data_IF_809907586508
#
_entry.id   IF_809907586508
#
_cell.length_a   1.000
_cell.length_b   1.000
_cell.length_c   1.000
_cell.angle_alpha   90.00
_cell.angle_beta   90.00
_cell.angle_gamma   90.00
#
_symmetry.space_group_name_H-M   'P 1'
#
loop_
_entity.id
_entity.type
_entity.pdbx_description
1 polymer ?
#
# COMPACT_ATOMS: atom_id res chain seq x y z
N UNK A 1 -13.59 -40.25 1.13
CA UNK A 1 -15.11 -40.29 0.81
C UNK A 1 -15.25 -39.76 -0.15
N UNK A 2 -16.09 -40.26 -1.16
CA UNK A 2 -16.88 -39.57 -2.54
C UNK A 2 -17.71 -38.35 -2.20
N UNK A 3 -17.45 -37.12 -2.04
CA UNK A 3 -18.36 -36.08 -2.01
C UNK A 3 -18.78 -35.42 -3.72
N UNK A 4 -19.86 -34.92 -3.62
CA UNK A 4 -20.15 -33.88 -4.39
C UNK A 4 -19.74 -32.50 -4.35
N UNK A 5 -18.52 -31.86 -4.80
CA UNK A 5 -18.82 -30.38 -5.20
C UNK A 5 -19.41 -29.50 -4.88
N UNK A 6 -20.34 -28.54 -3.84
CA UNK A 6 -21.00 -27.81 -3.55
C UNK A 6 -21.38 -26.50 -4.92
N UNK A 7 -19.88 -26.52 -5.57
CA UNK A 7 -19.70 -25.62 -6.35
C UNK A 7 -19.71 -25.25 -7.62
N UNK A 8 -19.04 -26.64 -7.97
CA UNK A 8 -18.52 -27.12 -9.03
C UNK A 8 -19.81 -28.12 -9.45
N UNK A 9 -19.81 -29.33 -9.14
CA UNK A 9 -21.20 -30.42 -9.52
C UNK A 9 -20.39 -31.45 -9.38
N UNK A 10 -18.73 -31.17 -9.72
CA UNK A 10 -17.76 -32.75 -9.88
C UNK A 10 -17.32 -33.03 -8.11
N UNK A 11 -17.56 -34.63 -8.56
CA UNK A 11 -17.22 -35.38 -7.77
C UNK A 11 -15.82 -35.17 -7.32
N UNK A 12 -15.45 -35.12 -5.78
CA UNK A 12 -14.02 -35.33 -5.31
C UNK A 12 -13.98 -36.38 -4.23
N UNK A 13 -12.70 -36.57 -3.29
CA UNK A 13 -11.91 -37.08 -2.31
C UNK A 13 -11.98 -36.27 -1.48
N UNK A 14 -12.81 -36.04 -0.39
CA UNK A 14 -13.09 -35.65 0.78
C UNK A 14 -12.08 -36.42 1.97
N UNK A 15 -11.25 -35.18 2.44
CA UNK A 15 -10.17 -36.09 3.35
C UNK A 15 -11.09 -36.11 5.06
N UNK A 16 -12.00 -35.13 5.27
CA UNK A 16 -12.67 -35.14 6.24
C UNK A 16 -14.53 -34.95 5.89
N UNK A 17 -15.13 -34.85 6.89
CA UNK A 17 -16.72 -34.63 6.60
C UNK A 17 -17.07 -33.21 6.44
N UNK A 18 -16.55 -32.48 6.65
CA UNK A 18 -16.91 -30.86 6.79
C UNK A 18 -16.18 -30.08 5.50
N UNK A 19 -15.61 -30.66 4.75
CA UNK A 19 -15.26 -30.27 3.53
C UNK A 19 -16.53 -30.32 2.18
N UNK A 20 -16.80 -29.18 1.69
CA UNK A 20 -18.32 -29.15 1.35
C UNK A 20 -17.71 -28.76 -0.55
N UNK A 21 -16.37 -28.66 -0.56
CA UNK A 21 -15.62 -27.94 -1.99
C UNK A 21 -14.37 -28.64 -2.14
N UNK A 22 -14.81 -29.24 -3.41
CA UNK A 22 -13.32 -30.01 -4.04
C UNK A 22 -11.66 -28.91 -4.27
N UNK A 23 -11.17 -29.70 -4.01
CA UNK A 23 -9.72 -28.95 -4.18
C UNK A 23 -9.42 -27.66 -5.06
N UNK A 24 -9.60 -27.87 -6.39
CA UNK A 24 -9.74 -26.75 -7.54
C UNK A 24 -10.30 -25.27 -6.98
N UNK A 25 -11.65 -25.71 -6.22
CA UNK A 25 -12.67 -24.80 -6.23
C UNK A 25 -12.35 -24.13 -4.90
N UNK A 26 -11.66 -24.87 -4.19
CA UNK A 26 -11.00 -23.98 -2.53
C UNK A 26 -9.68 -23.10 -2.72
N UNK A 27 -8.84 -24.32 -4.05
CA UNK A 27 -7.66 -22.95 -4.36
C UNK A 27 -8.43 -21.67 -5.30
N UNK A 28 -9.53 -22.23 -5.84
CA UNK A 28 -10.09 -20.70 -6.57
C UNK A 28 -10.70 -19.70 -6.23
N UNK A 29 -11.42 -20.11 -4.64
CA UNK A 29 -11.53 -19.42 -3.67
C UNK A 29 -10.45 -18.38 -2.89
N UNK A 30 -9.13 -19.28 -2.70
CA UNK A 30 -8.17 -18.32 -2.25
C UNK A 30 -7.57 -17.36 -3.27
N UNK A 31 -7.10 -17.81 -4.33
CA UNK A 31 -6.93 -16.92 -5.32
C UNK A 31 -7.39 -15.90 -5.56
N UNK A 32 -9.34 -15.64 -5.42
CA UNK A 32 -9.86 -14.79 -5.63
C UNK A 32 -10.11 -13.73 -4.73
N UNK A 33 -9.58 -14.65 -3.53
CA UNK A 33 -8.78 -13.50 -2.01
C UNK A 33 -8.10 -12.46 -2.00
N UNK A 34 -7.07 -13.23 -2.65
CA UNK A 34 -5.52 -12.92 -3.25
C UNK A 34 -5.48 -11.79 -4.22
N UNK A 35 -6.67 -11.93 -5.50
CA UNK A 35 -6.73 -10.88 -6.44
C UNK A 35 -7.58 -9.98 -5.95
N UNK A 36 -8.46 -9.93 -5.26
CA UNK A 36 -9.66 -9.01 -4.83
C UNK A 36 -9.16 -8.13 -3.82
N UNK A 37 -8.12 -8.42 -2.99
CA UNK A 37 -7.07 -7.73 -2.05
C UNK A 37 -6.03 -6.95 -2.15
N UNK A 38 -5.74 -7.45 -3.71
CA UNK A 38 -4.47 -6.63 -4.32
C UNK A 38 -4.97 -5.36 -5.09
N UNK A 39 -6.45 -5.49 -5.35
CA UNK A 39 -7.62 -4.47 -6.12
C UNK A 39 -7.99 -3.31 -5.28
N UNK A 40 -7.57 -3.12 -4.09
CA UNK A 40 -8.34 -2.47 -3.59
C UNK A 40 -7.48 -1.41 -2.75
N UNK A 41 -6.18 -1.44 -2.70
CA UNK A 41 -5.66 -0.66 -2.46
C UNK A 41 -4.80 0.38 -4.06
N UNK A 42 -4.96 -0.63 -4.94
CA UNK A 42 -4.52 0.13 -6.52
C UNK A 42 -5.52 1.38 -6.67
N UNK A 43 -6.39 0.85 -6.21
CA UNK A 43 -7.63 1.85 -6.67
C UNK A 43 -7.57 3.00 -5.97
N UNK A 44 -7.13 3.09 -4.78
CA UNK A 44 -6.88 4.50 -3.94
C UNK A 44 -5.04 5.36 -4.38
N UNK A 45 -4.87 5.11 -5.15
CA UNK A 45 -3.30 4.94 -5.62
C UNK A 45 -4.08 6.24 -6.56
N UNK A 46 -3.23 7.93 -5.85
CA UNK A 46 -3.59 8.98 -7.16
C UNK A 46 -2.67 9.07 -8.13
N UNK A 47 -3.43 8.82 -8.85
CA UNK A 47 -2.17 9.27 -10.41
C UNK A 47 -1.82 10.79 -10.73
N UNK A 48 -2.39 12.04 -10.03
CA UNK A 48 -1.40 12.94 -9.92
C UNK A 48 -1.90 13.54 -8.42
N UNK A 49 -1.34 13.98 -7.69
CA UNK A 49 -1.81 15.19 -6.84
C UNK A 49 -1.82 16.58 -7.12
N UNK A 50 -1.85 17.19 -8.44
CA UNK A 50 -2.90 18.15 -8.89
C UNK A 50 -3.53 17.94 -9.85
N UNK A 51 -4.50 18.96 -10.01
CA UNK A 51 -5.51 19.23 -10.83
C UNK A 51 -5.08 19.68 -12.03
N UNK A 52 -5.98 19.90 -13.06
CA UNK A 52 -5.84 20.32 -14.28
C UNK A 52 -5.49 21.91 -14.50
N UNK A 53 -5.72 22.80 -13.06
CA UNK A 53 -5.73 23.75 -12.85
C UNK A 53 -4.25 24.26 -11.40
N UNK A 54 -3.17 23.15 -11.50
CA UNK A 54 -2.27 23.03 -10.82
C UNK A 54 -2.29 23.29 -9.55
N UNK A 55 -3.64 22.81 -8.56
CA UNK A 55 -4.00 22.88 -6.97
C UNK A 55 -3.71 21.49 -6.56
N UNK A 56 -3.74 21.39 -5.50
CA UNK A 56 -3.47 20.34 -4.58
C UNK A 56 -5.03 19.67 -4.69
N UNK A 57 -5.36 18.39 -4.98
CA UNK A 57 -6.13 17.36 -4.97
C UNK A 57 -6.81 17.41 -3.37
N UNK A 58 -7.84 17.63 -3.17
CA UNK A 58 -8.63 17.35 -2.26
C UNK A 58 -8.55 16.21 -1.37
N UNK A 59 -8.62 14.85 -2.24
CA UNK A 59 -8.22 13.11 -2.08
C UNK A 59 -7.04 13.23 -0.97
N UNK A 60 -5.71 14.00 -1.24
CA UNK A 60 -4.88 13.96 -0.08
C UNK A 60 -5.10 14.11 1.33
N UNK A 61 -6.00 15.02 1.59
CA UNK A 61 -6.40 15.43 2.89
C UNK A 61 -7.44 14.42 3.22
N UNK A 62 -8.26 14.18 2.68
CA UNK A 62 -10.12 13.73 2.56
C UNK A 62 -10.10 12.32 1.92
N UNK A 63 -11.10 11.55 2.98
CA UNK A 63 -11.33 10.12 2.07
C UNK A 63 -10.61 9.28 1.79
N UNK A 64 -9.41 9.43 1.16
CA UNK A 64 -8.16 8.32 0.42
C UNK A 64 -7.49 8.04 1.39
N UNK A 65 -6.92 9.35 2.56
CA UNK A 65 -5.77 8.41 3.83
C UNK A 65 -6.44 7.78 4.66
N UNK A 66 -7.31 8.13 5.26
CA UNK A 66 -8.29 7.02 6.12
C UNK A 66 -8.62 5.46 5.20
N UNK A 67 -8.97 5.99 4.46
CA UNK A 67 -9.24 4.78 3.71
C UNK A 67 -7.80 3.64 3.78
N UNK A 68 -6.75 3.85 2.67
CA UNK A 68 -5.42 3.39 2.89
C UNK A 68 -5.09 3.25 4.32
N UNK A 69 -5.19 4.33 5.41
CA UNK A 69 -4.52 4.10 6.86
C UNK A 69 -5.54 2.65 7.24
N UNK A 70 -6.57 2.46 7.18
CA UNK A 70 -7.15 1.43 7.55
C UNK A 70 -6.71 0.42 7.05
N UNK A 71 -6.71 0.41 5.57
CA UNK A 71 -5.74 -1.09 4.64
C UNK A 71 -5.09 -1.03 4.97
N UNK A 72 -3.79 -0.59 5.19
CA UNK A 72 -2.22 -0.88 5.76
C UNK A 72 -2.45 -1.57 7.50
N UNK A 73 -3.12 -1.07 7.87
CA UNK A 73 -3.39 -1.48 9.26
C UNK A 73 -3.91 -2.80 9.75
N UNK A 74 -5.26 -2.97 8.88
CA UNK A 74 -5.49 -4.61 8.34
C UNK A 74 -4.58 -5.49 7.44
N UNK A 75 -3.80 -5.25 6.89
CA UNK A 75 -3.00 -5.78 6.18
C UNK A 75 -2.03 -7.18 6.80
N UNK A 76 -1.44 -7.83 6.06
CA UNK A 76 -0.54 -9.07 6.79
C UNK A 76 0.92 -9.28 5.98
N UNK A 77 2.20 -9.01 6.56
CA UNK A 77 1.81 -8.35 8.35
C UNK A 77 1.21 -6.81 8.50
N UNK A 78 0.68 -6.21 9.77
CA UNK A 78 -0.19 -5.35 10.06
C UNK A 78 0.66 -4.26 9.76
N UNK A 79 0.79 -3.40 8.93
CA UNK A 79 1.45 -2.08 9.00
C UNK A 79 1.59 -1.38 10.73
N UNK A 80 2.65 -1.07 11.34
CA UNK A 80 2.65 -0.06 12.81
C UNK A 80 3.12 0.69 12.73
N UNK A 81 2.17 1.50 13.35
CA UNK A 81 2.65 3.30 13.69
C UNK A 81 3.91 4.04 13.76
N UNK A 82 4.77 2.86 14.37
CA UNK A 82 6.23 3.12 14.52
C UNK A 82 6.85 3.26 13.14
N UNK A 83 6.34 2.33 12.19
CA UNK A 83 7.14 1.60 10.99
C UNK A 83 6.59 3.35 9.93
N UNK A 84 5.70 3.13 10.05
CA UNK A 84 4.68 4.58 9.19
C UNK A 84 5.46 5.91 9.66
N UNK A 85 5.52 5.72 10.91
CA UNK A 85 6.10 7.38 11.19
C UNK A 85 8.28 7.12 10.71
N UNK A 86 8.61 5.72 10.99
CA UNK A 86 10.06 5.81 10.38
C UNK A 86 10.43 6.23 8.99
N UNK A 87 9.26 6.23 7.89
CA UNK A 87 9.45 6.04 6.99
C UNK A 87 8.66 7.73 6.45
N UNK A 88 7.94 8.08 7.12
CA UNK A 88 7.44 9.76 7.33
C UNK A 88 8.35 10.12 7.36
N UNK A 89 9.02 10.23 8.29
CA UNK A 89 10.46 11.05 8.78
C UNK A 89 11.93 11.32 8.03
N UNK A 90 11.88 9.96 7.25
CA UNK A 90 12.37 9.95 5.73
C UNK A 90 12.06 10.94 4.80
N UNK A 91 11.04 10.92 4.66
CA UNK A 91 10.49 11.63 3.47
C UNK A 91 10.05 12.91 3.97
N UNK A 92 9.85 13.63 5.11
CA UNK A 92 10.16 14.78 5.72
C UNK A 92 11.53 15.39 5.65
N UNK A 93 12.37 14.20 5.93
CA UNK A 93 13.28 14.90 5.63
C UNK A 93 13.93 15.14 4.68
N UNK A 94 13.71 14.67 3.20
CA UNK A 94 13.54 14.84 1.97
C UNK A 94 13.01 16.01 1.42
N UNK A 95 11.94 16.14 2.09
CA UNK A 95 10.97 17.52 1.85
C UNK A 95 11.81 18.66 2.58
N UNK A 96 12.68 19.07 3.20
CA UNK A 96 12.85 19.93 3.99
C UNK A 96 14.19 20.14 3.21
N UNK A 97 15.06 18.94 3.11
CA UNK A 97 16.34 19.12 2.47
C UNK A 97 16.27 19.89 0.74
N UNK A 98 15.31 19.20 0.12
CA UNK A 98 14.78 19.75 -1.24
C UNK A 98 14.27 21.44 -1.25
N UNK A 99 13.75 21.72 -0.14
CA UNK A 99 13.25 22.80 0.16
C UNK A 99 14.47 24.11 0.11
N UNK A 100 15.99 23.04 0.43
CA UNK A 100 17.04 24.20 0.92
C UNK A 100 17.94 23.89 -0.13
N UNK A 101 18.04 23.11 -1.48
CA UNK A 101 18.94 22.95 -1.95
C UNK A 101 18.73 21.98 -3.52
N UNK A 102 17.15 22.35 -3.83
CA UNK A 102 16.50 21.56 -4.62
C UNK A 102 16.55 19.98 -4.85
N UNK A 103 15.65 19.52 -5.62
CA UNK A 103 15.38 18.30 -5.89
C UNK A 103 16.37 17.42 -6.21
N UNK A 104 17.16 17.30 -6.93
CA UNK A 104 18.27 16.88 -7.24
C UNK A 104 19.19 16.38 -6.31
N UNK A 105 19.71 17.22 -4.87
CA UNK A 105 20.18 17.22 -4.01
C UNK A 105 19.65 16.03 -2.89
N UNK A 106 18.53 15.18 -2.98
CA UNK A 106 17.77 14.54 -2.15
C UNK A 106 17.30 13.21 -3.14
N UNK A 107 17.55 12.99 -4.46
CA UNK A 107 16.97 11.84 -5.10
C UNK A 107 17.75 10.52 -4.35
N UNK A 108 18.98 10.73 -3.96
CA UNK A 108 19.74 9.90 -3.06
C UNK A 108 18.59 9.55 -1.67
N UNK A 109 18.61 10.20 -1.17
CA UNK A 109 17.45 9.35 -0.03
C UNK A 109 15.95 8.80 -0.07
N UNK A 110 15.55 9.58 -1.48
CA UNK A 110 14.14 8.69 -1.60
C UNK A 110 14.57 7.78 -2.08
N UNK A 111 15.94 7.55 -2.85
CA UNK A 111 16.52 5.76 -3.56
C UNK A 111 16.77 5.27 -1.90
N UNK A 112 17.56 5.54 -0.79
CA UNK A 112 17.35 5.14 -0.08
C UNK A 112 16.27 4.37 0.94
N UNK A 113 15.47 4.96 0.61
CA UNK A 113 14.07 4.96 0.90
C UNK A 113 13.79 3.82 0.18
N UNK A 114 13.58 3.68 -1.07
CA UNK A 114 12.83 2.49 -1.79
C UNK A 114 13.83 1.33 -1.20
N UNK A 115 14.99 1.49 -0.95
CA UNK A 115 15.75 -0.21 -1.07
C UNK A 115 15.87 -0.36 0.47
N UNK A 116 15.30 0.64 1.81
CA UNK A 116 14.58 0.26 2.64
C UNK A 116 12.95 -0.44 2.64
N UNK A 117 12.81 0.31 2.12
CA UNK A 117 11.20 -1.27 2.00
C UNK A 117 11.14 -2.12 1.80
N UNK A 118 12.31 -2.55 0.26
CA UNK A 118 12.33 -3.80 -0.22
C UNK A 118 13.18 -4.56 0.83
N UNK A 119 13.95 -4.38 2.08
CA UNK A 119 14.61 -4.73 3.07
C UNK A 119 13.71 -5.24 4.18
N UNK A 120 12.65 -4.42 4.32
CA UNK A 120 11.81 -4.37 5.46
C UNK A 120 10.18 -5.44 4.53
N UNK A 121 10.30 -5.21 3.36
CA UNK A 121 9.87 -6.18 3.06
C UNK A 121 9.98 -7.82 2.87
N UNK A 122 11.32 -7.97 2.42
CA UNK A 122 11.27 -9.48 2.40
C UNK A 122 11.99 -9.59 3.63
N UNK A 123 11.76 -9.19 4.83
CA UNK A 123 11.92 -9.52 6.49
C UNK A 123 10.35 -9.75 7.13
N UNK A 124 9.34 -9.36 5.79
CA UNK A 124 7.99 -9.55 6.73
C UNK A 124 7.73 -8.35 7.53
N UNK A 125 8.77 -7.20 7.74
CA UNK A 125 8.26 -6.34 8.55
C UNK A 125 6.79 -5.43 8.23
N UNK A 126 6.55 -5.60 6.86
CA UNK A 126 5.61 -4.50 6.34
C UNK A 126 5.40 -5.14 5.28
N UNK A 127 3.81 -4.88 5.23
CA UNK A 127 2.86 -5.44 3.99
C UNK A 127 3.28 -4.83 2.68
N UNK A 128 3.05 -5.70 1.64
CA UNK A 128 3.01 -5.43 0.60
C UNK A 128 2.46 -4.11 -0.51
N UNK A 129 1.54 -4.21 0.25
CA UNK A 129 0.77 -2.85 0.22
C UNK A 129 1.12 -1.45 0.47
N UNK A 130 1.91 -1.59 1.60
CA UNK A 130 2.63 -0.48 2.12
C UNK A 130 3.87 -0.01 1.35
N UNK A 131 4.26 -1.20 0.80
CA UNK A 131 5.50 -0.92 -0.50
C UNK A 131 5.25 -0.45 -1.52
N UNK A 132 3.72 -1.27 -2.07
CA UNK A 132 3.24 -0.69 -3.87
C UNK A 132 2.90 0.73 -3.26
N UNK A 133 2.38 1.16 -2.64
CA UNK A 133 1.80 2.59 -2.06
C UNK A 133 3.03 3.73 -2.03
N UNK A 134 3.96 3.19 -1.47
CA UNK A 134 5.44 3.96 -1.37
C UNK A 134 5.96 4.40 -2.53
N UNK A 135 6.24 3.37 -3.04
CA UNK A 135 7.06 2.89 -4.67
C UNK A 135 5.98 4.28 -5.85
N UNK A 136 4.95 4.24 -5.65
CA UNK A 136 4.26 4.70 -6.59
C UNK A 136 4.27 6.21 -6.48
N UNK A 137 4.11 6.37 -4.63
CA UNK A 137 4.39 7.91 -4.81
C UNK A 137 5.57 8.25 -4.68
N UNK A 138 7.16 7.72 -4.27
CA UNK A 138 8.62 8.07 -4.84
C UNK A 138 8.66 8.62 -5.95
N UNK A 139 8.10 7.72 -6.72
CA UNK A 139 8.54 8.00 -8.45
C UNK A 139 7.83 9.29 -8.41
N UNK A 140 6.17 9.39 -8.29
CA UNK A 140 5.88 10.97 -8.54
C UNK A 140 6.56 12.34 -7.53
N UNK A 141 7.20 11.69 -6.25
CA UNK A 141 7.94 12.76 -5.79
C UNK A 141 9.28 13.17 -6.19
N UNK A 142 9.61 11.82 -7.03
CA UNK A 142 11.12 12.26 -7.34
C UNK A 142 10.87 13.51 -8.88
N UNK A 143 9.97 14.04 -9.00
CA UNK A 143 9.61 14.71 -10.26
C UNK A 143 9.93 16.00 -10.07
N UNK A 144 9.19 16.17 -9.05
CA UNK A 144 10.07 18.27 -8.75
C UNK A 144 9.43 18.20 -7.07
N UNK A 145 10.41 19.44 -6.67
CA UNK A 145 9.95 20.04 -4.96
C UNK A 145 8.69 19.96 -4.54
N UNK A 146 7.70 20.28 -5.84
CA UNK A 146 5.89 20.46 -5.87
C UNK A 146 5.37 18.87 -5.53
N UNK A 147 5.32 17.84 -5.88
CA UNK A 147 5.43 16.19 -5.98
C UNK A 147 5.83 16.17 -4.71
N UNK A 148 6.67 16.23 -4.37
CA UNK A 148 7.95 15.86 -2.84
C UNK A 148 7.25 16.28 -1.40
N UNK A 149 6.43 17.48 -1.81
CA UNK A 149 5.76 18.44 -0.94
C UNK A 149 4.22 18.15 -0.93
N UNK A 150 3.36 17.54 -1.62
CA UNK A 150 2.99 16.82 -2.17
C UNK A 150 2.14 15.40 -1.73
N UNK A 151 3.25 15.21 -1.72
CA UNK A 151 3.30 13.77 -0.70
C UNK A 151 3.91 13.29 0.24
N UNK A 152 4.48 14.35 0.66
CA UNK A 152 4.51 14.82 2.31
C UNK A 152 3.26 14.70 3.03
N UNK A 153 1.98 15.77 2.53
CA UNK A 153 1.41 15.81 2.77
C UNK A 153 0.21 14.58 2.65
N UNK A 154 0.16 14.16 1.54
CA UNK A 154 -0.88 12.63 1.78
C UNK A 154 -0.20 11.78 2.62
N UNK A 155 1.21 11.74 3.21
CA UNK A 155 1.66 10.75 3.90
C UNK A 155 1.49 11.34 5.58
N UNK A 156 1.23 12.44 5.48
CA UNK A 156 0.95 13.36 6.77
C UNK A 156 -0.46 12.69 7.25
N UNK A 157 -1.12 13.13 6.18
CA UNK A 157 -2.60 12.84 6.39
C UNK A 157 -2.70 11.53 6.62
N UNK A 158 -2.46 10.37 6.11
CA UNK A 158 -2.68 9.11 6.54
C UNK A 158 -2.34 8.87 7.83
N UNK A 159 -0.62 9.32 8.44
CA UNK A 159 -0.32 9.35 9.74
C UNK A 159 -1.01 9.84 10.52
N UNK A 160 -2.33 10.94 10.35
CA UNK A 160 -3.62 11.23 11.33
C UNK A 160 -4.17 10.68 11.09
N UNK A 161 -4.52 9.73 10.31
CA UNK A 161 -5.94 8.62 10.47
C UNK A 161 -5.53 7.58 10.77
N UNK A 162 -4.07 7.06 11.14
CA UNK A 162 -4.03 5.71 11.61
C UNK A 162 -4.10 5.31 12.69
N UNK A 163 -4.53 4.01 12.66
CA UNK A 163 -5.13 3.16 13.69
C UNK A 163 -4.78 3.62 14.91
N UNK A 164 -4.78 3.38 16.46
CA UNK A 164 -4.04 3.69 18.00
C UNK A 164 -4.18 1.85 18.09
#
# INVERSE_FOLDING_TARGET
>A
MQKKCEKCGKMFEAKQEYYKVCYECNIAKQSKNERGEKSLLSDLLLKSYFDEKGNLVKEIFLDIPDKIAKKLYQDHPSLKMKQLRDFYSIISNARTSALLKGIDSVRSILWQCATKLEYQLKREIIPQSFVDFMRHHLKLAEKDEKHLDAFYQHLDSIVCYFPK
#
